data_IF_703250752217
#
_entry.id   IF_703250752217
#
_cell.length_a   1.000
_cell.length_b   1.000
_cell.length_c   1.000
_cell.angle_alpha   90.00
_cell.angle_beta   90.00
_cell.angle_gamma   90.00
#
_symmetry.space_group_name_H-M   'P 1'
#
loop_
_entity.id
_entity.type
_entity.pdbx_description
1 polymer ?
#
# COMPACT_ATOMS: atom_id res chain seq x y z
N UNK A 1 10.50 -25.23 -6.65
CA UNK A 1 10.18 -23.71 -6.65
C UNK A 1 9.21 -23.51 -6.28
N UNK A 2 9.70 -22.29 -4.89
CA UNK A 2 8.33 -22.14 -3.69
C UNK A 2 8.43 -20.60 -3.15
N UNK A 3 7.27 -20.48 -2.68
CA UNK A 3 7.58 -19.05 -1.86
C UNK A 3 7.68 -19.43 -0.12
N UNK A 4 8.70 -18.15 0.23
CA UNK A 4 8.76 -17.71 1.20
C UNK A 4 8.29 -16.60 1.93
N UNK A 5 8.08 -16.27 2.53
CA UNK A 5 7.34 -14.77 3.32
C UNK A 5 8.86 -14.18 4.30
N UNK A 6 8.41 -12.75 4.10
CA UNK A 6 9.65 -12.03 4.65
C UNK A 6 9.04 -10.53 4.87
N UNK A 7 10.07 -10.21 6.08
CA UNK A 7 9.60 -9.02 6.14
C UNK A 7 10.50 -7.74 6.14
N UNK A 8 10.15 -6.39 5.31
CA UNK A 8 11.05 -5.23 4.54
C UNK A 8 10.74 -4.15 4.97
N UNK A 9 11.30 -3.45 5.73
CA UNK A 9 11.33 -2.10 6.20
C UNK A 9 11.74 -0.91 5.26
N UNK A 10 10.09 -0.48 5.02
CA UNK A 10 9.23 0.43 4.23
C UNK A 10 8.76 1.60 4.67
N UNK A 11 9.44 2.78 4.31
CA UNK A 11 8.81 4.50 5.22
C UNK A 11 8.91 4.14 6.50
N UNK A 12 9.46 3.61 7.04
CA UNK A 12 9.32 3.15 8.81
C UNK A 12 8.61 2.48 9.07
N UNK A 13 8.30 1.62 8.47
CA UNK A 13 7.35 0.26 9.12
C UNK A 13 7.44 -0.63 8.10
N UNK A 14 7.23 -2.75 8.38
CA UNK A 14 7.69 -3.51 8.09
C UNK A 14 6.49 -3.81 7.50
N UNK A 15 6.83 -4.02 6.44
CA UNK A 15 5.46 -4.98 5.48
C UNK A 15 5.79 -6.17 5.43
N UNK A 16 5.32 -7.23 5.00
CA UNK A 16 5.33 -8.53 4.45
C UNK A 16 5.20 -8.57 2.95
N UNK A 17 6.36 -8.88 2.98
CA UNK A 17 6.61 -9.76 1.13
C UNK A 17 6.27 -11.13 1.12
N UNK A 18 6.22 -11.11 -0.42
CA UNK A 18 6.13 -13.02 -0.75
C UNK A 18 7.55 -13.19 -1.71
N UNK A 19 8.39 -13.94 -1.24
CA UNK A 19 9.67 -13.95 -1.94
C UNK A 19 9.28 -15.59 -2.89
N UNK A 20 9.44 -15.47 -4.36
CA UNK A 20 10.01 -17.00 -4.66
C UNK A 20 10.71 -17.03 -4.77
N UNK A 21 11.50 -18.60 -4.75
CA UNK A 21 12.62 -18.80 -4.69
C UNK A 21 13.19 -20.02 -5.21
N UNK A 22 13.85 -19.76 -6.51
CA UNK A 22 14.07 -20.61 -7.95
C UNK A 22 15.43 -21.63 -7.18
N UNK A 23 15.61 -22.74 -6.70
CA UNK A 23 16.79 -23.10 -6.47
C UNK A 23 17.00 -24.28 -7.47
N UNK A 24 18.48 -24.16 -7.81
CA UNK A 24 18.94 -25.47 -8.32
C UNK A 24 19.85 -26.75 -7.72
N UNK A 25 19.41 -27.36 -7.47
CA UNK A 25 19.68 -28.77 -6.91
C UNK A 25 21.47 -29.15 -7.25
N UNK A 26 21.63 -29.41 -8.23
CA UNK A 26 23.16 -29.64 -8.72
C UNK A 26 24.29 -28.43 -8.40
N UNK A 27 23.89 -27.46 -8.15
CA UNK A 27 24.75 -26.52 -7.59
C UNK A 27 24.62 -25.90 -6.45
N UNK A 28 23.39 -26.30 -5.97
CA UNK A 28 22.77 -25.30 -4.32
C UNK A 28 22.46 -23.74 -4.73
N UNK A 29 22.81 -22.77 -6.27
CA UNK A 29 22.45 -22.02 -6.69
C UNK A 29 21.01 -21.89 -6.49
N UNK A 30 20.29 -20.12 -5.78
CA UNK A 30 19.27 -20.13 -5.92
C UNK A 30 18.99 -18.38 -6.21
N UNK A 31 17.88 -17.89 -7.12
CA UNK A 31 17.40 -16.90 -7.64
C UNK A 31 15.98 -16.45 -7.14
N UNK A 32 15.79 -15.33 -6.89
CA UNK A 32 14.83 -14.88 -6.05
C UNK A 32 14.21 -13.83 -6.29
N UNK A 33 13.01 -13.31 -6.28
CA UNK A 33 11.88 -12.17 -6.59
C UNK A 33 11.05 -11.64 -5.69
N UNK A 34 10.75 -10.55 -5.40
CA UNK A 34 10.34 -10.18 -4.36
C UNK A 34 8.60 -9.92 -5.16
N UNK A 35 7.80 -10.34 -4.46
CA UNK A 35 6.08 -9.70 -4.92
C UNK A 35 5.43 -9.61 -3.65
N UNK A 36 4.08 -9.19 -3.92
CA UNK A 36 3.08 -8.26 -3.06
C UNK A 36 2.04 -9.15 -2.44
N UNK A 37 1.77 -10.72 -3.23
CA UNK A 37 0.75 -11.59 -2.99
C UNK A 37 1.51 -13.10 -3.77
N UNK A 38 0.74 -13.89 -3.36
CA UNK A 38 0.97 -15.38 -4.15
C UNK A 38 -0.60 -15.36 -5.33
N UNK A 39 -0.69 -14.49 -5.87
CA UNK A 39 -1.28 -14.74 -7.05
C UNK A 39 -0.61 -14.91 -8.49
N UNK A 40 -1.25 -15.28 -9.56
CA UNK A 40 -0.92 -16.04 -10.57
C UNK A 40 -0.18 -14.87 -11.40
N UNK A 41 -0.43 -13.65 -11.17
CA UNK A 41 0.03 -12.59 -11.83
C UNK A 41 1.32 -12.40 -10.96
N UNK A 42 1.21 -11.99 -9.97
CA UNK A 42 2.93 -12.26 -9.00
C UNK A 42 3.81 -13.23 -9.14
N UNK A 43 3.25 -14.67 -9.17
CA UNK A 43 3.77 -16.10 -9.61
C UNK A 43 4.40 -15.96 -10.91
N UNK A 44 3.40 -15.64 -12.07
CA UNK A 44 4.48 -15.46 -13.68
C UNK A 44 4.94 -14.80 -13.46
N UNK A 45 4.90 -13.25 -13.15
CA UNK A 45 6.13 -12.41 -12.98
C UNK A 45 7.03 -12.53 -12.72
N UNK A 46 7.37 -12.95 -11.30
CA UNK A 46 8.35 -13.60 -10.60
C UNK A 46 9.38 -14.66 -11.47
N UNK A 47 8.67 -15.75 -12.00
CA UNK A 47 9.44 -16.43 -12.82
C UNK A 47 9.92 -16.36 -13.74
N UNK A 48 9.40 -15.13 -14.63
CA UNK A 48 9.52 -14.18 -15.51
C UNK A 48 10.94 -13.31 -15.26
N UNK A 49 11.07 -12.96 -14.15
CA UNK A 49 11.55 -11.91 -13.60
C UNK A 49 13.25 -12.91 -13.87
N UNK A 50 13.25 -14.03 -12.65
CA UNK A 50 14.34 -15.33 -12.75
C UNK A 50 14.68 -15.16 -13.60
N UNK A 51 14.03 -16.18 -14.93
CA UNK A 51 14.69 -16.68 -15.87
C UNK A 51 14.91 -15.68 -16.83
N UNK A 52 14.69 -14.33 -16.79
CA UNK A 52 15.95 -13.02 -17.04
C UNK A 52 16.83 -12.42 -16.78
N UNK A 53 17.18 -13.02 -15.16
CA UNK A 53 17.99 -12.50 -14.56
C UNK A 53 19.31 -14.01 -14.75
N UNK A 54 18.98 -14.96 -14.70
CA UNK A 54 19.98 -16.39 -15.28
C UNK A 54 20.27 -16.68 -16.48
N UNK A 55 19.17 -15.60 -17.38
CA UNK A 55 19.43 -15.44 -18.83
C UNK A 55 19.19 -17.33 -19.76
N UNK A 56 17.84 -17.68 -19.01
CA UNK A 56 18.09 -19.36 -19.57
C UNK A 56 16.82 -19.36 -18.60
N UNK A 57 16.20 -20.72 -19.26
CA UNK A 57 14.88 -21.22 -18.60
C UNK A 57 15.19 -22.96 -18.36
N UNK A 58 15.28 -23.43 -17.21
CA UNK A 58 15.12 -24.74 -16.78
C UNK A 58 14.55 -25.40 -17.67
N UNK A 59 14.82 -26.55 -18.37
CA UNK A 59 13.79 -27.67 -18.84
C UNK A 59 12.74 -27.77 -18.23
N UNK A 60 13.05 -28.54 -16.89
CA UNK A 60 11.81 -28.80 -15.75
C UNK A 60 11.86 -28.23 -14.65
N UNK A 61 10.97 -28.22 -14.28
CA UNK A 61 11.02 -27.35 -12.69
C UNK A 61 9.76 -27.67 -12.11
N UNK A 62 10.38 -28.12 -11.18
CA UNK A 62 9.60 -28.85 -9.63
C UNK A 62 8.75 -27.59 -8.69
N UNK A 63 7.54 -27.70 -9.05
CA UNK A 63 6.99 -27.00 -7.49
C UNK A 63 6.35 -27.36 -6.76
N UNK A 64 6.57 -27.42 -5.39
CA UNK A 64 5.88 -27.08 -4.52
C UNK A 64 4.09 -26.72 -4.88
N UNK A 65 3.11 -27.11 -3.98
CA UNK A 65 1.76 -27.14 -4.08
C UNK A 65 1.08 -25.11 -4.22
N UNK A 66 1.99 -24.90 -5.53
CA UNK A 66 1.12 -23.62 -5.61
C UNK A 66 -0.42 -23.49 -5.75
N UNK A 67 -0.85 -22.82 -5.22
CA UNK A 67 -2.24 -22.56 -5.84
C UNK A 67 -2.39 -21.55 -6.74
N UNK A 68 -1.35 -20.58 -7.21
CA UNK A 68 -1.14 -19.96 -8.39
C UNK A 68 -1.57 -20.69 -9.66
N UNK A 69 -1.04 -21.57 -9.36
CA UNK A 69 -1.13 -22.19 -11.09
C UNK A 69 -1.86 -23.20 -11.35
N UNK A 70 -2.39 -23.45 -9.76
CA UNK A 70 -3.49 -24.84 -9.81
C UNK A 70 -4.93 -24.33 -9.66
N UNK A 71 -6.08 -24.75 -10.52
CA UNK A 71 -7.22 -24.27 -10.59
C UNK A 71 -8.05 -25.56 -9.34
N UNK A 72 -8.05 -26.51 -9.14
CA UNK A 72 -7.99 -27.70 -8.83
C UNK A 72 -7.40 -28.88 -8.42
N UNK A 73 -7.43 -29.51 -7.87
CA UNK A 73 -7.07 -31.15 -7.24
C UNK A 73 -7.47 -32.05 -7.24
N UNK A 74 -7.40 -33.16 -8.60
CA UNK A 74 -8.62 -34.31 -8.39
C UNK A 74 -8.32 -35.37 -7.02
N UNK A 75 -9.39 -36.09 -6.74
CA UNK A 75 -8.77 -37.19 -5.59
C UNK A 75 -7.85 -38.27 -6.26
N UNK A 76 -7.54 -38.25 -7.50
CA UNK A 76 -6.43 -39.27 -8.02
C UNK A 76 -5.25 -38.40 -7.86
N UNK A 77 -5.07 -37.23 -7.41
CA UNK A 77 -3.99 -36.56 -7.27
C UNK A 77 -3.60 -35.94 -9.21
N UNK A 78 -4.53 -35.70 -9.67
CA UNK A 78 -4.52 -34.97 -11.46
C UNK A 78 -4.79 -33.51 -10.89
N UNK A 79 -4.27 -32.41 -11.54
CA UNK A 79 -4.58 -31.17 -11.64
C UNK A 79 -4.53 -30.48 -12.78
N UNK A 80 -5.56 -29.78 -12.43
CA UNK A 80 -5.90 -28.71 -13.07
C UNK A 80 -5.31 -27.41 -13.47
N UNK A 81 -4.74 -26.97 -13.86
CA UNK A 81 -4.30 -25.65 -14.48
C UNK A 81 -4.34 -24.33 -14.77
N UNK A 82 -3.92 -23.35 -14.25
CA UNK A 82 -4.77 -21.86 -14.72
C UNK A 82 -4.29 -22.13 -16.42
N UNK A 83 -5.13 -21.55 -17.61
CA UNK A 83 -4.82 -21.41 -18.85
C UNK A 83 -3.43 -20.59 -19.24
N UNK A 84 -3.71 -19.75 -18.44
CA UNK A 84 -2.32 -18.44 -17.83
C UNK A 84 -1.09 -19.24 -17.96
N UNK A 85 -0.98 -20.28 -16.92
CA UNK A 85 0.17 -20.81 -16.66
C UNK A 85 0.87 -21.97 -17.59
N UNK A 86 -0.58 -22.61 -18.15
CA UNK A 86 -0.24 -23.43 -19.58
C UNK A 86 0.35 -22.23 -20.52
N UNK A 87 0.11 -21.38 -21.32
CA UNK A 87 0.48 -20.40 -21.89
C UNK A 87 1.88 -20.22 -21.73
N UNK A 88 2.21 -19.95 -20.09
CA UNK A 88 3.47 -19.09 -19.76
C UNK A 88 4.44 -20.41 -20.12
N UNK A 89 3.70 -21.60 -19.51
CA UNK A 89 4.75 -22.95 -19.53
C UNK A 89 5.27 -23.51 -20.73
N UNK A 90 4.35 -22.95 -21.74
CA UNK A 90 4.20 -23.70 -23.56
C UNK A 90 5.23 -22.67 -23.82
N UNK A 91 5.00 -20.71 -23.42
CA UNK A 91 5.78 -20.38 -24.05
C UNK A 91 7.65 -20.29 -23.88
N UNK A 92 7.65 -21.05 -22.93
CA UNK A 92 9.23 -20.74 -22.13
C UNK A 92 9.82 -22.07 -22.59
N UNK A 93 8.76 -23.20 -22.80
CA UNK A 93 8.97 -24.60 -23.16
C UNK A 93 9.75 -25.41 -21.97
N UNK A 94 9.57 -24.70 -21.03
CA UNK A 94 9.51 -25.67 -19.85
C UNK A 94 8.71 -27.18 -19.40
N UNK A 95 9.00 -28.10 -18.59
CA UNK A 95 7.83 -29.31 -18.79
C UNK A 95 7.77 -28.94 -16.70
N UNK A 96 6.76 -28.51 -16.68
CA UNK A 96 6.08 -28.07 -14.69
C UNK A 96 6.16 -29.82 -13.94
N UNK A 97 6.63 -30.03 -13.23
CA UNK A 97 6.26 -31.19 -12.08
C UNK A 97 5.90 -30.26 -11.28
N UNK A 98 4.94 -31.64 -10.01
CA UNK A 98 4.68 -31.22 -9.07
C UNK A 98 5.01 -32.16 -8.03
N UNK A 99 5.30 -32.01 -6.76
CA UNK A 99 5.35 -32.76 -5.81
C UNK A 99 4.12 -33.01 -5.49
N UNK A 100 4.23 -34.56 -4.74
CA UNK A 100 3.02 -35.20 -4.72
C UNK A 100 2.43 -34.68 -2.73
N UNK A 101 1.56 -34.55 -2.83
CA UNK A 101 0.70 -34.65 -1.32
C UNK A 101 1.71 -35.34 -0.45
N UNK A 102 2.11 -35.37 0.80
CA UNK A 102 2.83 -35.93 2.09
C UNK A 102 4.17 -36.53 1.03
N UNK A 103 4.90 -36.02 -0.06
CA UNK A 103 5.96 -36.48 -1.01
C UNK A 103 7.18 -35.58 0.29
N UNK A 104 7.77 -36.03 1.49
CA UNK A 104 8.98 -35.13 2.07
C UNK A 104 9.75 -35.51 1.34
N UNK A 105 10.29 -36.29 0.77
CA UNK A 105 11.84 -36.58 0.07
C UNK A 105 12.28 -35.59 -0.64
N UNK A 106 10.96 -35.27 -2.21
CA UNK A 106 10.82 -34.40 -2.78
C UNK A 106 10.96 -32.98 -2.27
N UNK A 107 10.62 -32.65 -1.10
CA UNK A 107 10.89 -30.95 -0.68
C UNK A 107 11.74 -30.29 -0.15
N UNK A 108 12.70 -31.00 0.45
CA UNK A 108 13.22 -31.12 1.31
C UNK A 108 14.62 -30.08 0.46
N UNK A 109 14.99 -29.75 -0.37
CA UNK A 109 15.73 -29.06 -0.97
C UNK A 109 15.52 -27.69 -1.28
N UNK A 110 13.92 -26.98 -1.59
CA UNK A 110 13.45 -26.42 -2.15
C UNK A 110 13.16 -25.09 -1.02
N UNK A 111 12.38 -26.78 0.02
CA UNK A 111 11.98 -25.96 1.82
C UNK A 111 13.60 -25.74 2.27
N UNK A 112 14.52 -26.13 1.99
CA UNK A 112 15.56 -25.78 2.63
C UNK A 112 16.51 -24.56 2.42
N UNK A 113 15.91 -24.60 0.79
CA UNK A 113 17.00 -23.09 0.60
C UNK A 113 16.25 -22.05 0.57
N UNK A 114 14.24 -22.14 0.69
CA UNK A 114 13.39 -20.76 1.14
C UNK A 114 14.00 -20.79 2.38
N UNK A 115 14.10 -21.42 3.66
CA UNK A 115 14.53 -21.13 4.51
C UNK A 115 15.87 -20.81 5.20
N UNK A 116 16.72 -21.27 4.29
CA UNK A 116 18.28 -20.34 4.30
C UNK A 116 18.02 -18.99 3.54
N UNK A 117 17.49 -18.61 2.50
CA UNK A 117 17.36 -17.17 1.90
C UNK A 117 16.76 -16.72 3.03
N UNK A 118 15.75 -16.95 3.53
CA UNK A 118 14.81 -15.79 4.44
C UNK A 118 15.99 -15.95 5.88
N UNK A 119 16.83 -16.52 6.29
CA UNK A 119 17.67 -16.52 7.46
C UNK A 119 18.59 -15.58 6.82
N UNK A 120 19.38 -15.80 5.94
CA UNK A 120 20.82 -15.53 5.60
C UNK A 120 20.73 -14.18 4.71
N UNK A 121 19.52 -13.91 3.82
CA UNK A 121 19.52 -12.84 3.10
C UNK A 121 18.41 -11.55 3.17
N UNK A 122 17.27 -11.81 4.41
CA UNK A 122 16.30 -11.43 4.53
C UNK A 122 15.95 -11.33 6.38
N UNK A 123 17.24 -11.48 6.97
CA UNK A 123 16.94 -11.47 8.64
C UNK A 123 18.79 -10.99 8.98
N UNK A 124 18.99 -9.52 9.57
CA UNK A 124 17.86 -8.98 9.80
C UNK A 124 17.27 -8.22 8.58
N UNK A 125 15.54 -7.73 8.87
CA UNK A 125 14.83 -7.45 7.53
C UNK A 125 15.79 -6.28 7.02
N UNK A 126 16.04 -6.25 5.66
CA UNK A 126 16.61 -5.27 5.11
C UNK A 126 15.59 -4.02 5.01
N UNK A 127 16.12 -2.83 4.98
CA UNK A 127 15.36 -1.78 4.76
C UNK A 127 15.37 -0.98 3.35
N UNK A 128 14.47 -1.30 2.51
CA UNK A 128 14.22 -0.71 1.52
C UNK A 128 13.21 -0.16 0.71
N UNK A 129 13.34 1.56 0.70
CA UNK A 129 12.17 1.95 0.78
C UNK A 129 11.47 1.64 -1.09
N UNK A 130 11.98 1.45 -1.94
CA UNK A 130 11.69 0.81 -3.18
C UNK A 130 11.69 -0.31 -3.78
N UNK A 131 10.53 -1.10 -4.66
CA UNK A 131 10.71 -2.69 -4.99
C UNK A 131 12.02 -2.78 -5.72
N UNK A 132 12.62 -1.87 -6.03
CA UNK A 132 13.82 -1.69 -7.00
C UNK A 132 14.95 -2.33 -6.23
N UNK A 133 15.13 -1.12 -5.20
CA UNK A 133 16.41 -1.41 -3.94
C UNK A 133 16.18 -3.13 -3.19
N UNK A 134 14.92 -3.29 -3.21
CA UNK A 134 14.68 -4.75 -2.50
C UNK A 134 15.34 -6.07 -3.94
N UNK A 135 14.96 -5.75 -5.00
CA UNK A 135 15.57 -6.66 -5.56
C UNK A 135 16.69 -6.47 -5.83
N UNK A 136 17.55 -5.31 -5.70
CA UNK A 136 19.56 -5.36 -5.68
C UNK A 136 19.47 -5.81 -4.69
N UNK A 137 18.89 -5.98 -3.53
CA UNK A 137 19.62 -6.53 -2.61
C UNK A 137 19.34 -8.12 -2.61
N UNK A 138 18.19 -8.73 -2.96
CA UNK A 138 17.99 -10.09 -3.30
C UNK A 138 19.32 -10.71 -4.30
N UNK A 139 19.66 -10.04 -5.36
CA UNK A 139 20.54 -9.71 -6.05
C UNK A 139 21.64 -10.07 -5.83
N UNK A 140 22.43 -9.14 -4.76
CA UNK A 140 23.35 -9.00 -4.62
C UNK A 140 23.56 -9.88 -3.67
N UNK A 141 22.94 -10.85 -2.64
CA UNK A 141 22.55 -11.60 -2.06
C UNK A 141 22.79 -12.91 -2.43
N UNK A 142 22.37 -13.07 -3.51
CA UNK A 142 22.10 -14.51 -4.49
C UNK A 142 23.70 -14.59 -4.92
N UNK A 143 24.01 -13.34 -5.11
CA UNK A 143 25.66 -13.46 -6.30
C UNK A 143 26.55 -13.99 -4.94
N UNK A 144 26.61 -13.15 -3.45
CA UNK A 144 27.71 -13.55 -2.74
C UNK A 144 27.53 -14.89 -2.18
N UNK A 145 26.17 -15.32 -2.35
CA UNK A 145 25.72 -16.78 -1.81
C UNK A 145 26.72 -17.74 -3.02
N UNK A 146 26.96 -17.53 -4.05
CA UNK A 146 27.24 -18.12 -5.08
C UNK A 146 29.21 -18.27 -4.74
N UNK A 147 29.67 -17.63 -3.86
CA UNK A 147 30.94 -17.69 -3.75
C UNK A 147 31.61 -18.76 -2.43
N UNK A 148 30.00 -19.19 -2.38
CA UNK A 148 30.65 -20.80 -0.68
C UNK A 148 31.21 -21.77 -1.31
N UNK A 149 31.51 -22.60 -0.51
CA UNK A 149 31.43 -24.09 -1.52
C UNK A 149 30.35 -24.75 -1.60
N UNK A 150 29.71 -25.58 -2.42
CA UNK A 150 28.73 -26.29 -2.14
C UNK A 150 28.82 -27.45 -1.14
N UNK A 151 27.76 -27.50 -0.29
CA UNK A 151 27.77 -28.57 0.61
C UNK A 151 28.32 -30.11 0.85
N UNK A 152 27.94 -30.79 -0.15
CA UNK A 152 28.77 -31.71 -0.03
C UNK A 152 29.55 -31.80 -1.36
N UNK A 153 29.92 -31.28 -2.45
CA UNK A 153 30.76 -31.03 -3.60
C UNK A 153 32.10 -30.42 -3.61
N UNK A 154 32.19 -29.57 -2.07
CA UNK A 154 33.63 -28.57 -2.01
C UNK A 154 33.78 -27.79 -3.13
N UNK A 155 33.33 -27.87 -4.23
CA UNK A 155 33.35 -27.13 -5.14
C UNK A 155 32.73 -25.75 -5.03
N UNK A 156 33.53 -24.42 -5.58
CA UNK A 156 32.59 -23.09 -5.29
C UNK A 156 30.71 -23.45 -6.49
N UNK A 157 30.06 -23.11 -5.44
CA UNK A 157 28.47 -23.06 -6.07
C UNK A 157 28.75 -22.09 -7.41
N UNK A 158 29.36 -21.01 -7.64
CA UNK A 158 29.62 -20.14 -9.04
C UNK A 158 29.93 -21.09 -9.99
N UNK A 159 31.21 -22.18 -10.06
CA UNK A 159 31.33 -22.84 -10.82
C UNK A 159 31.16 -23.76 -11.27
N UNK A 160 29.99 -24.68 -10.25
CA UNK A 160 28.82 -25.51 -10.84
C UNK A 160 27.47 -24.34 -11.14
N UNK A 161 27.56 -23.99 -10.83
CA UNK A 161 26.30 -22.63 -11.45
C UNK A 161 26.31 -22.67 -13.46
N UNK A 162 27.72 -22.32 -13.50
CA UNK A 162 28.29 -22.68 -15.23
C UNK A 162 28.10 -23.34 -15.59
N UNK A 163 28.40 -24.84 -15.22
CA UNK A 163 28.10 -25.58 -15.97
C UNK A 163 26.85 -26.23 -16.05
N UNK A 164 25.43 -25.55 -14.69
CA UNK A 164 24.33 -26.26 -15.02
C UNK A 164 23.65 -24.73 -15.66
N UNK A 165 24.09 -23.61 -16.04
CA UNK A 165 23.76 -22.53 -16.55
C UNK A 165 23.76 -22.97 -18.07
N UNK A 166 24.62 -23.77 -18.73
CA UNK A 166 25.16 -24.08 -20.09
C UNK A 166 23.89 -25.25 -20.78
N UNK A 167 23.21 -25.75 -19.55
CA UNK A 167 21.83 -26.56 -20.14
C UNK A 167 20.73 -25.79 -19.80
N UNK A 168 20.89 -24.72 -19.72
CA UNK A 168 19.05 -23.79 -19.79
C UNK A 168 19.00 -24.03 -21.53
N UNK A 169 17.65 -23.69 -21.18
CA UNK A 169 16.92 -23.33 -22.77
C UNK A 169 17.43 -22.17 -23.13
N UNK A 170 17.20 -21.92 -24.07
CA UNK A 170 17.79 -20.08 -24.85
C UNK A 170 16.04 -19.41 -24.19
N UNK A 171 16.14 -17.85 -23.83
CA UNK A 171 14.95 -17.09 -23.88
C UNK A 171 14.31 -17.20 -24.84
N UNK A 172 12.73 -16.94 -25.14
CA UNK A 172 12.15 -16.36 -26.06
C UNK A 172 12.90 -14.99 -26.46
N UNK A 173 12.00 -14.51 -27.53
CA UNK A 173 13.11 -13.46 -28.35
C UNK A 173 12.17 -12.28 -27.42
N UNK A 174 10.47 -12.56 -27.60
CA UNK A 174 9.73 -11.73 -26.80
C UNK A 174 9.35 -12.20 -25.62
N UNK A 175 9.86 -11.34 -24.49
CA UNK A 175 9.30 -12.25 -22.95
C UNK A 175 7.60 -12.29 -23.21
N UNK A 176 7.27 -13.11 -22.26
CA UNK A 176 5.61 -13.18 -21.94
C UNK A 176 5.17 -11.76 -21.44
N UNK A 177 3.86 -11.65 -21.78
CA UNK A 177 3.12 -10.44 -20.86
C UNK A 177 2.24 -11.64 -19.77
N UNK A 178 2.61 -10.88 -18.67
CA UNK A 178 1.55 -11.69 -17.73
C UNK A 178 0.67 -10.73 -17.26
N UNK A 179 -0.74 -11.08 -17.48
CA UNK A 179 -1.98 -10.42 -17.67
C UNK A 179 -2.98 -11.25 -17.63
N UNK A 180 -4.00 -10.39 -16.55
CA UNK A 180 -5.78 -11.02 -16.97
C UNK A 180 -6.87 -10.09 -17.54
N UNK A 181 -7.43 -10.35 -18.59
CA UNK A 181 -8.23 -9.54 -18.54
C UNK A 181 -9.72 -9.50 -17.99
N UNK A 182 -10.47 -8.68 -17.39
CA UNK A 182 -11.50 -8.91 -16.49
C UNK A 182 -12.59 -7.70 -17.02
N UNK A 183 -13.36 -8.23 -17.30
CA UNK A 183 -15.03 -7.19 -17.74
C UNK A 183 -15.60 -6.91 -15.91
N UNK A 184 -15.05 -5.40 -15.80
CA UNK A 184 -16.08 -5.13 -14.68
C UNK A 184 -17.12 -3.62 -15.11
N UNK A 185 -18.06 -3.51 -13.62
CA UNK A 185 -18.92 -2.40 -14.15
C UNK A 185 -18.45 -1.17 -13.09
N UNK A 186 -18.65 -0.03 -13.92
CA UNK A 186 -18.65 0.86 -12.86
C UNK A 186 -20.11 1.34 -12.10
N UNK A 187 -20.05 1.99 -11.13
CA UNK A 187 -21.16 2.49 -10.22
C UNK A 187 -21.96 3.50 -11.04
N UNK A 188 -22.68 4.14 -10.96
CA UNK A 188 -23.33 5.72 -11.22
C UNK A 188 -22.74 6.38 -10.92
N UNK A 189 -22.01 6.95 -9.79
CA UNK A 189 -20.68 7.70 -9.39
C UNK A 189 -19.37 7.85 -10.45
N UNK A 190 -18.98 6.62 -11.50
CA UNK A 190 -18.06 6.30 -11.50
C UNK A 190 -16.92 5.72 -10.89
N UNK A 191 -17.21 4.80 -10.18
CA UNK A 191 -15.96 4.49 -8.96
C UNK A 191 -16.43 2.21 -9.61
N UNK A 192 -14.81 2.42 -10.01
CA UNK A 192 -14.72 0.93 -10.11
C UNK A 192 -14.37 0.18 -8.94
N UNK A 193 -14.76 -0.65 -8.38
CA UNK A 193 -14.66 -1.55 -7.68
C UNK A 193 -13.75 -2.37 -7.94
N UNK A 194 -13.08 -3.21 -7.13
CA UNK A 194 -11.97 -4.15 -7.61
C UNK A 194 -11.08 -4.89 -6.37
N UNK A 195 -11.08 -5.83 -6.36
CA UNK A 195 -10.67 -6.33 -5.21
C UNK A 195 -11.10 -5.76 -4.14
N UNK A 196 -10.32 -5.43 -3.11
CA UNK A 196 -10.74 -4.80 -1.81
C UNK A 196 -10.33 -3.23 -2.30
N UNK A 197 -10.43 -2.36 -3.33
CA UNK A 197 -10.41 -1.22 -3.62
C UNK A 197 -11.21 -0.22 -4.05
N UNK A 198 -11.73 0.75 -4.03
CA UNK A 198 -12.58 1.50 -5.31
C UNK A 198 -12.07 2.92 -5.55
N UNK A 199 -11.27 2.80 -6.89
CA UNK A 199 -11.09 3.62 -7.73
C UNK A 199 -12.30 4.67 -8.46
N UNK A 200 -12.13 5.88 -8.31
CA UNK A 200 -12.50 7.00 -9.05
C UNK A 200 -11.99 7.22 -10.17
N UNK A 201 -13.00 7.15 -11.36
CA UNK A 201 -12.71 6.86 -12.70
C UNK A 201 -13.54 8.18 -12.96
N UNK A 202 -13.66 9.24 -13.41
CA UNK A 202 -14.39 10.50 -13.66
C UNK A 202 -14.25 10.52 -15.13
N UNK A 203 -13.02 10.16 -15.87
CA UNK A 203 -12.80 9.79 -17.20
C UNK A 203 -14.11 9.01 -17.98
N UNK A 204 -14.18 7.82 -17.17
CA UNK A 204 -15.19 7.11 -18.06
C UNK A 204 -16.93 7.30 -18.27
N UNK A 205 -17.22 8.78 -18.36
CA UNK A 205 -18.57 9.09 -18.67
C UNK A 205 -19.04 8.66 -20.06
N UNK A 206 -20.30 8.20 -19.76
CA UNK A 206 -20.91 6.80 -20.36
C UNK A 206 -20.88 5.74 -20.79
N UNK A 207 -19.40 5.61 -19.87
CA UNK A 207 -19.16 3.90 -19.77
C UNK A 207 -19.97 3.29 -18.48
N UNK A 208 -20.71 1.94 -19.03
CA UNK A 208 -21.16 1.45 -17.75
C UNK A 208 -20.13 -0.17 -17.29
N UNK A 209 -19.46 -0.27 -18.07
CA UNK A 209 -18.58 -1.50 -18.22
C UNK A 209 -16.88 -1.17 -18.31
N UNK A 210 -15.82 -1.41 -18.36
CA UNK A 210 -15.02 -1.34 -18.08
C UNK A 210 -13.62 -2.47 -18.69
N UNK A 211 -12.82 -2.56 -19.31
CA UNK A 211 -12.15 -3.80 -19.83
C UNK A 211 -10.59 -3.62 -19.13
N UNK A 212 -10.79 -4.19 -17.79
CA UNK A 212 -9.22 -4.13 -17.00
C UNK A 212 -8.27 -5.20 -17.95
N UNK A 213 -6.99 -4.97 -17.64
CA UNK A 213 -6.13 -5.58 -17.98
C UNK A 213 -5.11 -5.28 -16.93
N UNK A 214 -5.73 -6.32 -15.81
CA UNK A 214 -4.93 -6.78 -14.69
C UNK A 214 -3.49 -7.32 -14.67
N UNK A 215 -2.61 -6.35 -14.31
CA UNK A 215 -1.10 -7.32 -14.35
C UNK A 215 -0.46 -7.19 -12.66
N UNK A 216 0.89 -7.73 -12.00
CA UNK A 216 1.02 -7.89 -10.80
C UNK A 216 1.04 -6.74 -10.18
N UNK A 217 1.13 -5.33 -10.61
CA UNK A 217 1.50 -4.68 -9.55
C UNK A 217 0.81 -3.11 -10.26
N UNK A 218 0.29 -3.34 -11.56
CA UNK A 218 -0.66 -2.32 -12.08
C UNK A 218 -1.75 -3.02 -12.67
N UNK A 219 -3.24 -1.84 -13.07
CA UNK A 219 -4.21 -2.38 -13.38
C UNK A 219 -4.39 -1.29 -14.75
N UNK A 220 -4.83 -1.51 -15.96
CA UNK A 220 -4.67 -0.84 -16.77
C UNK A 220 -6.31 -0.87 -17.54
N UNK A 221 -7.40 0.09 -17.50
CA UNK A 221 -8.65 0.55 -17.92
C UNK A 221 -8.52 0.36 -19.23
N UNK A 222 -9.26 -0.39 -20.16
CA UNK A 222 -9.64 -0.18 -21.13
C UNK A 222 -11.37 -0.01 -21.40
N UNK A 223 -11.58 1.20 -22.21
CA UNK A 223 -12.80 1.04 -23.01
C UNK A 223 -13.54 -0.22 -23.29
N UNK A 224 -14.93 -0.40 -23.06
CA UNK A 224 -15.47 -1.35 -23.60
C UNK A 224 -16.81 -1.40 -24.97
N UNK A 225 -16.14 -0.41 -25.17
CA UNK A 225 -17.10 0.82 -26.75
C UNK A 225 -16.52 -0.42 -27.90
N UNK A 226 -15.80 -1.50 -27.86
CA UNK A 226 -14.97 -2.08 -29.10
C UNK A 226 -13.40 -1.28 -29.49
N UNK A 227 -13.29 -0.02 -29.34
CA UNK A 227 -12.42 0.75 -29.39
C UNK A 227 -11.11 -0.03 -28.93
N UNK A 228 -11.11 -0.34 -27.49
CA UNK A 228 -10.29 -1.31 -26.32
C UNK A 228 -9.31 0.23 -25.93
N UNK A 229 -9.81 2.03 -26.20
CA UNK A 229 -9.02 2.62 -25.35
C UNK A 229 -8.59 2.62 -24.01
N UNK A 230 -7.43 3.00 -23.88
CA UNK A 230 -6.90 3.14 -22.63
C UNK A 230 -7.34 4.38 -21.77
N UNK A 231 -8.05 4.39 -20.93
CA UNK A 231 -8.48 5.49 -20.06
C UNK A 231 -8.00 5.46 -18.91
N UNK A 232 -6.74 4.56 -18.42
CA UNK A 232 -5.84 5.12 -17.19
C UNK A 232 -5.33 3.76 -16.76
N UNK A 233 -4.20 4.10 -15.92
CA UNK A 233 -3.86 3.13 -15.16
C UNK A 233 -3.62 3.58 -13.39
N UNK A 234 -3.79 2.55 -12.73
CA UNK A 234 -4.42 2.41 -11.84
C UNK A 234 -3.27 2.09 -10.60
N UNK A 235 -2.91 1.96 -9.34
CA UNK A 235 -2.06 0.79 -8.81
C UNK A 235 -3.23 -0.41 -8.39
N UNK A 236 -2.10 -1.43 -8.58
CA UNK A 236 -2.90 -2.87 -8.01
C UNK A 236 -2.98 -2.43 -6.53
N UNK A 237 -3.94 -2.50 -5.95
CA UNK A 237 -4.60 -2.43 -4.31
C UNK A 237 -3.95 -3.93 -3.32
N UNK A 238 -3.04 -3.59 -2.98
CA UNK A 238 -2.07 -4.69 -1.94
C UNK A 238 -1.99 -3.93 -0.50
N UNK A 239 -2.00 -4.98 0.94
CA UNK A 239 -2.34 -4.46 1.90
C UNK A 239 -1.02 -3.38 2.46
N UNK A 240 0.10 -3.61 1.87
CA UNK A 240 1.17 -2.77 1.91
C UNK A 240 1.36 -1.62 0.84
N UNK A 241 0.50 -1.17 -0.08
CA UNK A 241 0.44 -0.22 -0.96
C UNK A 241 -0.55 0.17 -0.70
N UNK A 242 -1.20 1.55 0.15
CA UNK A 242 -2.56 1.72 0.16
C UNK A 242 -2.90 2.30 -1.03
N UNK A 243 -3.81 2.80 -1.59
CA UNK A 243 -4.66 3.13 -2.44
C UNK A 243 -4.76 4.68 -2.09
N UNK A 244 -3.66 5.34 -2.87
CA UNK A 244 -4.25 6.85 -3.33
C UNK A 244 -5.22 7.65 -4.06
N UNK A 245 -6.02 8.34 -3.27
CA UNK A 245 -6.75 8.61 -3.52
C UNK A 245 -6.54 10.18 -3.98
N UNK A 246 -6.94 10.72 -5.22
CA UNK A 246 -6.75 11.89 -5.50
C UNK A 246 -8.32 12.70 -4.98
N UNK A 247 -8.32 12.89 -3.90
CA UNK A 247 -9.22 13.40 -3.46
C UNK A 247 -9.65 15.22 -3.93
N UNK A 248 -8.95 15.89 -4.52
CA UNK A 248 -9.32 16.89 -5.25
C UNK A 248 -10.47 16.54 -6.39
N UNK A 249 -9.97 15.40 -7.24
CA UNK A 249 -10.87 15.25 -8.26
C UNK A 249 -12.22 14.36 -8.29
N UNK A 250 -12.06 13.60 -6.68
CA UNK A 250 -13.34 13.19 -6.01
C UNK A 250 -14.43 14.21 -5.73
N UNK A 251 -14.02 15.48 -4.92
CA UNK A 251 -14.33 16.08 -4.34
C UNK A 251 -14.68 17.28 -5.24
N UNK A 252 -14.35 17.53 -6.67
CA UNK A 252 -14.80 18.15 -7.97
C UNK A 252 -16.09 17.29 -8.30
N UNK A 253 -16.26 16.06 -8.31
CA UNK A 253 -17.53 14.86 -8.50
C UNK A 253 -18.45 15.58 -7.43
N UNK A 254 -18.54 15.61 -6.30
CA UNK A 254 -19.22 15.66 -5.27
C UNK A 254 -19.66 17.46 -5.01
N UNK A 255 -19.28 18.55 -5.63
CA UNK A 255 -19.62 20.00 -5.88
C UNK A 255 -20.42 19.61 -7.39
N UNK A 256 -20.04 19.07 -8.57
CA UNK A 256 -21.38 18.50 -9.38
C UNK A 256 -22.42 18.02 -9.00
N UNK A 257 -22.75 17.09 -7.75
CA UNK A 257 -23.44 15.86 -7.38
C UNK A 257 -23.12 16.07 -6.19
N UNK A 258 -24.24 16.99 -5.22
CA UNK A 258 -23.63 17.15 -3.98
C UNK A 258 -23.92 15.85 -2.94
N UNK A 259 -25.12 15.21 -3.79
CA UNK A 259 -25.90 13.94 -2.98
C UNK A 259 -25.38 12.60 -3.35
N UNK A 260 -24.01 12.56 -4.49
CA UNK A 260 -23.44 11.63 -4.25
C UNK A 260 -22.55 11.18 -3.12
N UNK A 261 -22.12 11.93 -2.57
CA UNK A 261 -21.28 11.53 -1.23
C UNK A 261 -22.24 11.50 -0.34
N UNK A 262 -23.25 10.98 0.01
CA UNK A 262 -24.46 10.11 0.87
C UNK A 262 -24.00 8.45 0.16
N UNK A 263 -23.52 8.21 -0.96
CA UNK A 263 -23.78 7.26 -1.66
C UNK A 263 -22.86 6.05 -2.35
N UNK A 264 -21.29 7.14 -2.02
CA UNK A 264 -20.50 7.02 -2.68
C UNK A 264 -19.41 5.90 -1.99
N UNK A 265 -18.77 4.90 -2.10
CA UNK A 265 -18.13 4.02 -1.57
C UNK A 265 -16.60 4.20 -1.58
N UNK A 266 -16.38 5.66 -1.77
CA UNK A 266 -15.14 6.53 -1.65
C UNK A 266 -15.13 7.14 -0.63
N UNK A 267 -16.19 7.03 -0.23
CA UNK A 267 -16.74 7.83 1.38
C UNK A 267 -16.28 7.25 2.59
N UNK A 268 -16.01 5.85 2.41
CA UNK A 268 -15.16 4.84 3.65
C UNK A 268 -13.70 5.24 3.96
N UNK A 269 -13.04 5.95 2.67
CA UNK A 269 -11.28 6.03 3.10
C UNK A 269 -11.56 7.31 3.46
N UNK A 270 -12.35 8.23 3.64
CA UNK A 270 -12.45 9.34 4.58
C UNK A 270 -11.90 9.51 5.59
N UNK A 271 -11.53 10.27 6.66
CA UNK A 271 -11.56 10.42 7.93
C UNK A 271 -13.02 10.43 8.56
N UNK A 272 -13.34 9.91 9.51
CA UNK A 272 -14.47 9.86 10.45
C UNK A 272 -14.92 11.03 10.63
N UNK A 273 -14.03 12.48 10.72
CA UNK A 273 -14.91 13.97 11.13
C UNK A 273 -15.09 14.52 9.53
N UNK A 274 -14.24 14.51 8.88
CA UNK A 274 -14.75 14.78 7.43
C UNK A 274 -15.79 13.86 6.71
N UNK A 275 -16.07 12.67 6.60
CA UNK A 275 -17.55 12.21 6.14
C UNK A 275 -18.56 12.75 7.40
N UNK A 276 -18.66 12.79 8.77
CA UNK A 276 -19.72 13.30 9.28
C UNK A 276 -20.43 14.47 8.60
N UNK A 277 -19.22 15.58 8.34
CA UNK A 277 -19.03 17.03 8.10
C UNK A 277 -19.62 17.47 7.01
N UNK A 278 -19.48 16.54 6.05
CA UNK A 278 -19.91 16.39 4.73
C UNK A 278 -21.69 16.33 4.42
N UNK A 279 -21.58 15.16 5.10
CA UNK A 279 -22.97 13.84 5.11
C UNK A 279 -23.93 14.24 6.12
N UNK A 280 -24.78 15.23 5.52
CA UNK A 280 -25.48 16.18 6.33
C UNK A 280 -26.97 16.12 5.39
N UNK A 281 -28.10 16.14 6.51
CA UNK A 281 -29.17 16.40 5.21
C UNK A 281 -29.68 17.05 4.53
N UNK A 282 -29.67 18.56 4.97
CA UNK A 282 -29.57 19.89 4.53
C UNK A 282 -28.77 19.89 3.25
N UNK A 283 -29.11 20.23 2.20
CA UNK A 283 -28.59 20.33 0.84
C UNK A 283 -28.01 21.38 0.63
N UNK A 284 -28.28 22.64 0.89
CA UNK A 284 -27.20 23.77 0.80
C UNK A 284 -26.25 23.71 1.85
N UNK A 285 -25.96 22.96 3.01
CA UNK A 285 -24.95 22.94 3.56
C UNK A 285 -23.82 22.39 3.75
N UNK A 286 -24.27 20.95 3.19
CA UNK A 286 -23.63 20.00 2.27
C UNK A 286 -22.74 20.76 0.88
N UNK A 287 -23.39 21.51 0.48
CA UNK A 287 -22.76 22.29 -1.05
C UNK A 287 -21.92 23.12 -0.29
N UNK A 288 -21.84 23.87 0.75
CA UNK A 288 -21.10 24.97 1.53
C UNK A 288 -19.73 23.46 2.24
N UNK A 289 -19.99 22.62 2.59
CA UNK A 289 -18.97 21.81 3.54
C UNK A 289 -18.46 20.91 2.34
N UNK A 290 -18.70 20.82 1.58
CA UNK A 290 -18.16 20.18 0.27
C UNK A 290 -16.77 21.04 -0.48
N UNK A 291 -17.26 22.02 -0.26
CA UNK A 291 -16.81 23.61 -1.41
C UNK A 291 -15.87 23.72 -0.16
N UNK A 292 -15.67 23.99 1.01
CA UNK A 292 -14.65 24.14 2.13
C UNK A 292 -13.65 22.81 2.13
N UNK A 293 -14.52 21.69 1.86
CA UNK A 293 -12.83 20.39 2.36
C UNK A 293 -12.13 20.77 0.43
N UNK A 294 -13.19 20.66 -0.20
CA UNK A 294 -12.42 20.99 -1.85
C UNK A 294 -10.90 21.91 -1.68
N UNK A 295 -11.69 23.20 -0.93
CA UNK A 295 -10.70 24.11 -0.80
C UNK A 295 -9.46 24.17 0.09
N UNK A 296 -9.38 23.48 1.07
CA UNK A 296 -8.75 22.88 1.67
C UNK A 296 -8.01 22.10 1.26
N UNK A 297 -8.10 21.17 0.50
CA UNK A 297 -7.36 19.78 -0.46
C UNK A 297 -6.67 20.68 -1.19
N UNK A 298 -6.45 21.47 -1.55
CA UNK A 298 -5.66 22.40 -2.56
C UNK A 298 -4.19 22.60 -1.84
N UNK A 299 -4.16 22.55 -0.93
CA UNK A 299 -2.74 22.93 -0.07
C UNK A 299 -2.51 22.10 1.64
N UNK A 300 -3.49 21.40 1.39
CA UNK A 300 -3.29 20.26 2.97
C UNK A 300 -4.11 19.06 2.44
N UNK A 301 -3.15 17.72 3.16
CA UNK A 301 -3.88 16.45 2.95
C UNK A 301 -5.04 16.18 3.94
N UNK A 302 -5.82 15.37 3.43
CA UNK A 302 -6.95 14.41 3.67
C UNK A 302 -6.82 14.21 5.18
N UNK A 303 -5.55 13.59 5.94
CA UNK A 303 -5.54 13.34 7.00
C UNK A 303 -5.92 14.60 8.00
N UNK A 304 -5.05 15.77 7.52
CA UNK A 304 -4.98 17.69 8.05
C UNK A 304 -6.32 17.76 8.46
N UNK A 305 -6.78 18.17 7.10
CA UNK A 305 -8.39 18.26 7.13
C UNK A 305 -9.19 17.14 8.14
N UNK A 306 -8.80 16.18 8.31
CA UNK A 306 -9.66 15.49 9.30
C UNK A 306 -9.23 15.64 10.49
N UNK A 307 -8.04 15.74 11.19
CA UNK A 307 -7.78 16.45 12.69
C UNK A 307 -7.93 17.85 12.85
N UNK A 308 -8.37 18.60 12.15
CA UNK A 308 -8.54 20.16 12.14
C UNK A 308 -10.32 19.72 12.29
N UNK A 309 -11.01 19.31 11.53
CA UNK A 309 -12.56 19.18 11.65
C UNK A 309 -12.88 18.14 12.96
N UNK A 310 -11.69 17.78 13.41
CA UNK A 310 -12.06 16.64 14.59
C UNK A 310 -12.31 17.30 16.23
N UNK A 311 -10.51 18.16 16.03
CA UNK A 311 -10.45 19.43 16.83
C UNK A 311 -11.51 20.23 16.91
N UNK A 312 -12.18 20.49 15.96
CA UNK A 312 -13.52 21.71 15.90
C UNK A 312 -15.05 20.91 16.52
N UNK A 313 -14.41 19.89 16.34
CA UNK A 313 -16.18 19.27 16.42
C UNK A 313 -17.03 18.95 17.79
N UNK A 314 -17.92 19.98 17.88
CA UNK A 314 -18.92 20.19 18.93
C UNK A 314 -18.51 21.27 19.60
N UNK A 315 -17.51 22.17 19.28
CA UNK A 315 -16.99 23.16 19.82
C UNK A 315 -17.33 25.13 18.96
N UNK A 316 -17.96 24.62 17.60
CA UNK A 316 -18.30 25.68 17.31
C UNK A 316 -19.39 25.60 16.31
N UNK A 317 -20.40 26.91 15.81
CA UNK A 317 -21.89 26.44 14.98
C UNK A 317 -21.48 26.14 13.59
N UNK A 318 -22.07 25.44 13.16
CA UNK A 318 -21.57 24.78 11.64
C UNK A 318 -21.41 26.10 10.17
N UNK A 319 -22.15 27.34 10.90
CA UNK A 319 -22.02 28.47 9.91
C UNK A 319 -20.34 29.18 10.44
N UNK A 320 -20.07 28.96 11.64
CA UNK A 320 -18.62 29.62 11.17
C UNK A 320 -16.97 28.73 11.31
N UNK A 321 -17.56 27.14 11.12
CA UNK A 321 -16.51 26.27 10.81
C UNK A 321 -15.68 26.57 9.69
N UNK A 322 -15.84 27.34 8.54
CA UNK A 322 -15.05 27.92 7.59
C UNK A 322 -13.63 28.41 7.96
N UNK A 323 -13.79 29.56 8.69
CA UNK A 323 -13.02 29.78 9.55
C UNK A 323 -12.32 29.47 10.01
N UNK A 324 -12.80 28.65 11.21
CA UNK A 324 -12.02 28.00 12.44
C UNK A 324 -11.21 26.81 11.74
N UNK A 325 -11.58 26.43 11.55
CA UNK A 325 -11.12 25.13 10.19
C UNK A 325 -9.96 25.58 9.64
N UNK A 326 -9.57 26.54 9.39
CA UNK A 326 -8.74 27.21 8.28
C UNK A 326 -7.68 27.96 9.76
N UNK A 327 -8.10 28.47 10.52
CA UNK A 327 -7.72 28.35 12.00
C UNK A 327 -7.32 28.01 12.41
N UNK A 328 -7.63 26.59 12.72
CA UNK A 328 -7.14 25.26 13.96
C UNK A 328 -5.83 24.47 12.92
N UNK A 329 -5.82 24.59 11.41
CA UNK A 329 -5.32 23.78 9.98
C UNK A 329 -3.92 25.39 10.64
N UNK A 330 -3.57 26.37 11.04
CA UNK A 330 -2.59 27.11 10.84
C UNK A 330 -2.16 26.80 12.17
N UNK A 331 -2.89 26.23 13.35
CA UNK A 331 -2.46 26.74 14.40
C UNK A 331 -2.72 25.49 14.71
N UNK A 332 -1.67 24.35 15.15
CA UNK A 332 -2.19 22.82 15.20
C UNK A 332 -2.23 22.78 17.41
N UNK A 333 -1.62 23.80 17.69
CA UNK A 333 -1.50 23.75 19.11
C UNK A 333 -3.25 24.33 19.58
N UNK A 334 -3.98 24.77 18.68
CA UNK A 334 -4.84 25.46 19.11
C UNK A 334 -5.95 24.14 19.43
N UNK A 335 -6.30 24.70 21.00
CA UNK A 335 -7.76 23.64 21.86
C UNK A 335 -8.59 24.75 22.03
N UNK A 336 -9.93 24.65 21.11
CA UNK A 336 -11.38 25.11 21.94
C UNK A 336 -11.17 24.68 23.02
N UNK A 337 -12.19 25.84 23.77
CA UNK A 337 -12.94 25.45 25.37
C UNK A 337 -14.29 24.65 24.34
N UNK A 338 -14.20 24.03 26.00
CA UNK A 338 -15.31 23.23 25.59
C UNK A 338 -16.89 23.90 25.91
N UNK A 339 -17.91 24.34 25.05
CA UNK A 339 -19.13 25.51 25.46
C UNK A 339 -19.82 24.28 26.12
N UNK A 340 -19.84 25.50 27.60
CA UNK A 340 -20.70 25.27 28.22
C UNK A 340 -22.00 25.21 28.46
N UNK A 341 -23.25 24.70 28.22
CA UNK A 341 -24.25 24.76 27.61
C UNK A 341 -24.71 25.12 28.99
N UNK A 342 -25.13 26.68 28.99
CA UNK A 342 -25.90 27.78 29.60
C UNK A 342 -27.18 27.49 29.21
N UNK A 343 -28.43 27.49 29.72
CA UNK A 343 -29.70 27.08 29.92
C UNK A 343 -30.54 28.66 29.49
N UNK A 344 -29.47 29.62 29.97
CA UNK A 344 -29.88 31.24 29.58
C UNK A 344 -29.16 31.24 28.23
N UNK A 345 -30.60 31.95 27.20
CA UNK A 345 -29.91 32.92 26.16
C UNK A 345 -28.94 34.27 26.65
N UNK A 346 -28.15 34.34 26.31
CA UNK A 346 -27.06 35.14 26.99
C UNK A 346 -27.10 35.83 25.02
N UNK A 347 -27.73 37.02 25.20
CA UNK A 347 -27.47 38.19 24.51
C UNK A 347 -25.81 37.92 23.85
N UNK A 348 -25.30 37.51 23.08
CA UNK A 348 -24.53 37.59 22.30
C UNK A 348 -23.59 39.11 21.70
N UNK A 349 -23.93 40.16 22.31
CA UNK A 349 -23.11 41.25 21.65
C UNK A 349 -22.60 40.99 20.98
N UNK A 350 -21.66 41.00 20.07
CA UNK A 350 -21.19 40.66 18.82
C UNK A 350 -19.71 40.62 19.54
N UNK A 351 -18.90 40.33 20.58
CA UNK A 351 -17.17 40.50 21.06
C UNK A 351 -16.38 39.71 20.22
N UNK A 352 -15.76 40.23 19.04
CA UNK A 352 -14.96 39.53 18.55
C UNK A 352 -13.89 39.53 19.53
N UNK A 353 -13.53 38.15 19.91
CA UNK A 353 -12.17 38.12 20.76
C UNK A 353 -11.05 38.68 20.29
N UNK A 354 -10.18 39.24 20.93
CA UNK A 354 -9.17 40.09 20.83
C UNK A 354 -8.12 38.85 20.19
N UNK A 355 -8.09 37.71 19.06
CA UNK A 355 -6.93 37.17 18.90
C UNK A 355 -5.26 37.74 19.22
N UNK A 356 -5.03 39.31 19.17
CA UNK A 356 -4.22 39.59 19.01
C UNK A 356 -3.03 39.15 20.42
N UNK A 357 -3.89 38.29 21.83
CA UNK A 357 -3.62 38.29 22.80
C UNK A 357 -2.68 36.92 23.36
N UNK A 358 -2.90 35.97 21.44
CA UNK A 358 -2.48 34.56 21.27
C UNK A 358 -1.46 34.99 20.41
N UNK A 359 -1.51 36.20 19.57
CA UNK A 359 -0.21 36.14 19.20
C UNK A 359 1.26 36.48 19.34
N UNK A 360 1.12 37.13 20.66
CA UNK A 360 2.25 36.87 21.81
C UNK A 360 2.52 35.84 21.68
N UNK A 361 1.77 34.40 21.91
CA UNK A 361 2.07 33.08 22.54
C UNK A 361 2.57 32.56 21.13
N UNK A 362 2.12 32.83 20.09
CA UNK A 362 2.57 32.14 19.09
C UNK A 362 4.01 32.87 18.55
N UNK A 363 4.40 34.17 18.85
CA UNK A 363 5.84 34.42 18.52
C UNK A 363 7.23 33.60 19.76
N UNK A 364 6.45 33.45 20.78
CA UNK A 364 7.12 32.27 21.75
C UNK A 364 7.26 31.25 21.20
N UNK A 365 6.24 30.67 20.69
CA UNK A 365 6.28 29.16 19.97
C UNK A 365 7.21 28.99 18.50
N UNK A 366 7.47 29.86 17.93
CA UNK A 366 7.97 30.32 17.06
C UNK A 366 8.96 30.35 17.20
N UNK A 367 10.03 31.33 17.81
CA UNK A 367 11.09 31.07 18.28
C UNK A 367 11.45 29.69 18.81
N UNK A 368 10.76 29.34 19.83
CA UNK A 368 11.16 27.79 20.29
C UNK A 368 11.34 26.79 18.70
N UNK A 369 10.97 27.09 18.23
CA UNK A 369 10.61 26.40 16.53
C UNK A 369 11.66 26.15 15.76
N UNK A 370 11.74 28.01 15.55
CA UNK A 370 13.21 28.14 15.34
C UNK A 370 14.66 27.24 15.77
N UNK A 371 14.38 27.81 17.02
CA UNK A 371 16.15 26.97 18.10
C UNK A 371 15.78 25.67 17.60
N UNK A 372 14.94 25.00 17.78
CA UNK A 372 14.69 23.76 18.20
C UNK A 372 15.25 23.16 16.56
N UNK A 373 14.71 23.88 15.27
CA UNK A 373 15.19 23.53 14.03
C UNK A 373 16.91 23.74 13.55
N UNK A 374 17.19 24.91 14.39
CA UNK A 374 18.70 25.32 14.08
C UNK A 374 19.66 24.62 15.05
N UNK A 375 19.65 23.17 15.18
CA UNK A 375 20.44 22.27 15.71
C UNK A 375 21.39 22.73 16.61
N UNK A 376 20.93 22.87 17.73
CA UNK A 376 22.43 23.02 18.75
C UNK A 376 22.76 21.19 19.14
N UNK A 377 23.40 20.75 18.66
CA UNK A 377 24.85 19.72 18.60
C UNK A 377 25.20 20.07 20.02
N UNK A 378 24.86 19.62 21.07
CA UNK A 378 25.97 19.51 22.44
C UNK A 378 25.64 20.78 23.29
N UNK A 379 24.41 20.03 24.50
CA UNK A 379 24.90 20.27 26.01
C UNK A 379 23.34 19.47 26.51
N UNK A 380 23.76 18.33 27.00
CA UNK A 380 22.77 17.62 28.47
C UNK A 380 23.00 18.26 29.24
N UNK A 381 22.02 18.39 30.23
CA UNK A 381 21.47 18.86 31.61
C UNK A 381 21.50 19.94 31.25
N UNK A 382 19.82 20.22 31.58
CA UNK A 382 18.77 20.95 32.37
C UNK A 382 17.29 21.16 31.93
N UNK A 383 16.63 19.90 32.76
CA UNK A 383 15.26 20.26 32.96
C UNK A 383 15.02 20.57 34.58
N UNK A 384 14.78 21.87 34.76
CA UNK A 384 13.98 21.38 36.05
C UNK A 384 12.69 20.73 35.97
N UNK A 385 12.52 19.75 37.14
CA UNK A 385 11.27 19.02 37.29
C UNK A 385 10.24 19.90 37.72
N UNK A 386 9.10 20.31 37.03
CA UNK A 386 8.15 20.89 38.29
C UNK A 386 7.13 19.50 38.40
N UNK A 387 7.50 19.86 39.77
CA UNK A 387 7.38 19.05 40.70
C UNK A 387 5.00 19.24 40.72
N UNK A 388 4.24 18.73 40.24
CA UNK A 388 2.82 18.75 40.11
C UNK A 388 2.44 18.46 41.65
N UNK A 389 2.06 19.21 42.60
CA UNK A 389 1.29 18.74 43.53
C UNK A 389 -0.05 19.35 43.33
N UNK A 390 -0.59 18.43 42.84
CA UNK A 390 -2.08 18.28 43.63
C UNK A 390 -2.91 17.75 44.60
N UNK A 391 -2.88 18.07 45.86
CA UNK A 391 -3.82 17.38 46.99
C UNK A 391 -5.27 18.27 46.17
N UNK A 392 -6.25 17.29 46.61
CA UNK A 392 -7.73 17.34 46.47
C UNK A 392 -8.28 18.19 47.70
N UNK A 393 -8.81 19.52 47.48
CA UNK A 393 -9.60 19.89 48.51
C UNK A 393 -11.27 19.42 48.89
N UNK A 394 -10.96 18.63 49.78
CA UNK A 394 -12.46 18.21 50.20
C UNK A 394 -13.27 19.37 50.51
N UNK A 395 -14.42 19.61 50.29
CA UNK A 395 -15.60 20.36 50.28
C UNK A 395 -16.23 19.46 51.00
N UNK A 396 -16.85 19.75 52.38
CA UNK A 396 -17.80 19.32 53.16
C UNK A 396 -18.87 20.45 53.42
N UNK A 397 -19.98 19.82 52.75
CA UNK A 397 -21.29 20.32 53.42
C UNK A 397 -21.68 21.79 53.95
N UNK A 398 -22.89 22.43 53.25
CA UNK A 398 -24.03 22.23 54.04
C UNK A 398 -25.09 23.16 52.74
#
# INVERSE_FOLDING_TARGET
>A
MDFGTAYVGQAGQFVERKVLVMSFPFSNAAFTFSVRAENTECFLEAMKRIFGRIGGVPSKIWFDNLSAAVVSIDKDGGRTFTDQFLRFAAHYRFQPEFCNPYSGHEKGHVENKVGYSRRNWLVPPPVCDTDTELEEHLARKSEADMDRPHYAKHERIADLWEKERSKLLALPATPFEVFRLEAARLNKYRELRFEKATYPLPQCRGLETVLLKVKWDEIEVFSSDGEYRLLGKLPRPYADKPMTIEWTTVFDGYRRKPRSVMYSDLARYMPPSVRAFIRVEDTELRKVRIALVRRLLESHEMAEVGEALNTLAGHFSPEAVPEHTLYAMKHPEFRPEPLVESHTPVEIHGHMPDLSQYDAILEVWRLVDEVMRSGFSGYTTWWPRCRTSTKPARCVGS
#
